data_IF_132380336835
#
_entry.id   IF_132380336835
#
_cell.length_a   1.000
_cell.length_b   1.000
_cell.length_c   1.000
_cell.angle_alpha   90.00
_cell.angle_beta   90.00
_cell.angle_gamma   90.00
#
_symmetry.space_group_name_H-M   'P 1'
#
loop_
_entity.id
_entity.type
_entity.pdbx_description
1 polymer ?
#
# COMPACT_ATOMS: atom_id res chain seq x y z
N UNK A 1 -26.32 -87.60 -32.78
CA UNK A 1 -27.71 -86.40 -31.84
C UNK A 1 -27.21 -84.98 -31.23
N UNK A 2 -27.46 -84.28 -31.68
CA UNK A 2 -27.20 -82.46 -30.98
C UNK A 2 -26.84 -82.04 -32.43
N UNK A 3 -27.25 -80.80 -32.99
CA UNK A 3 -27.16 -79.47 -33.81
C UNK A 3 -26.20 -78.46 -32.78
N UNK A 4 -25.32 -78.11 -33.51
CA UNK A 4 -24.76 -76.48 -33.16
C UNK A 4 -25.32 -75.40 -34.29
N UNK A 5 -25.94 -74.30 -33.69
CA UNK A 5 -26.58 -73.44 -34.54
C UNK A 5 -25.22 -72.59 -35.34
N UNK A 6 -25.80 -71.75 -36.57
CA UNK A 6 -24.99 -70.67 -37.46
C UNK A 6 -24.71 -69.96 -36.65
N UNK A 7 -24.13 -68.90 -36.93
CA UNK A 7 -23.23 -67.43 -36.49
C UNK A 7 -24.21 -66.29 -37.41
N UNK A 8 -24.37 -65.21 -36.07
CA UNK A 8 -25.07 -64.21 -36.42
C UNK A 8 -23.76 -63.02 -36.94
N UNK A 9 -24.37 -61.89 -37.60
CA UNK A 9 -23.44 -60.90 -38.13
C UNK A 9 -22.92 -59.37 -37.59
N UNK A 10 -22.06 -59.16 -37.62
CA UNK A 10 -21.47 -58.04 -36.97
C UNK A 10 -21.99 -56.35 -37.53
N UNK A 11 -22.49 -55.66 -36.18
CA UNK A 11 -22.72 -54.54 -36.79
C UNK A 11 -21.23 -53.41 -36.64
N UNK A 12 -21.79 -52.82 -37.47
CA UNK A 12 -20.80 -51.75 -37.67
C UNK A 12 -20.62 -50.51 -36.48
N UNK A 13 -19.14 -50.29 -36.27
CA UNK A 13 -18.99 -49.20 -35.40
C UNK A 13 -19.53 -47.43 -35.62
N UNK A 14 -19.81 -46.90 -35.00
CA UNK A 14 -20.06 -45.47 -35.22
C UNK A 14 -18.98 -44.42 -34.41
N UNK A 15 -18.01 -43.78 -34.92
CA UNK A 15 -17.87 -42.87 -33.88
C UNK A 15 -18.24 -41.76 -33.03
N UNK A 16 -18.53 -42.20 -31.34
CA UNK A 16 -18.71 -40.95 -30.89
C UNK A 16 -18.09 -39.64 -30.70
N UNK A 17 -18.56 -38.52 -31.06
CA UNK A 17 -18.29 -37.26 -31.18
C UNK A 17 -17.86 -36.62 -29.89
N UNK A 18 -16.64 -36.22 -29.75
CA UNK A 18 -15.93 -35.77 -28.47
C UNK A 18 -16.92 -34.38 -28.52
N UNK A 19 -17.82 -34.29 -27.69
CA UNK A 19 -18.21 -32.36 -27.19
C UNK A 19 -17.34 -31.58 -26.00
N UNK A 20 -18.31 -30.82 -26.16
CA UNK A 20 -16.89 -29.82 -25.80
C UNK A 20 -16.45 -29.60 -24.40
N UNK A 21 -16.12 -30.85 -23.33
CA UNK A 21 -15.82 -30.87 -22.14
C UNK A 21 -14.60 -29.83 -21.86
N UNK A 22 -13.28 -29.99 -22.39
CA UNK A 22 -12.28 -29.34 -22.51
C UNK A 22 -12.44 -27.91 -21.69
N UNK A 23 -13.50 -27.09 -23.00
CA UNK A 23 -13.17 -25.63 -22.63
C UNK A 23 -13.22 -25.30 -21.23
N UNK A 24 -14.10 -25.81 -20.74
CA UNK A 24 -15.08 -25.60 -19.59
C UNK A 24 -14.29 -25.67 -18.49
N UNK A 25 -13.65 -26.68 -18.64
CA UNK A 25 -12.63 -27.10 -17.42
C UNK A 25 -11.32 -26.16 -16.88
N UNK A 26 -10.70 -25.71 -18.03
CA UNK A 26 -9.60 -24.49 -18.63
C UNK A 26 -10.42 -23.40 -18.26
N UNK A 27 -11.58 -22.84 -18.38
CA UNK A 27 -12.09 -21.64 -17.95
C UNK A 27 -11.83 -21.56 -16.27
N UNK A 28 -12.80 -22.74 -15.73
CA UNK A 28 -12.77 -22.96 -14.37
C UNK A 28 -11.38 -22.66 -14.28
N UNK A 29 -10.55 -23.29 -14.18
CA UNK A 29 -8.74 -23.75 -13.79
C UNK A 29 -8.37 -22.44 -13.83
N UNK A 30 -8.91 -21.66 -14.73
CA UNK A 30 -7.98 -19.81 -15.01
C UNK A 30 -9.29 -19.12 -14.16
N UNK A 31 -10.04 -19.01 -13.42
CA UNK A 31 -10.52 -18.66 -12.62
C UNK A 31 -10.27 -18.67 -11.31
N UNK A 32 -10.11 -20.11 -10.95
CA UNK A 32 -9.25 -20.50 -10.04
C UNK A 32 -8.34 -20.01 -9.61
N UNK A 33 -7.20 -20.41 -10.77
CA UNK A 33 -5.85 -19.77 -10.96
C UNK A 33 -5.30 -18.10 -10.45
N UNK A 34 -6.48 -17.24 -10.75
CA UNK A 34 -6.77 -16.06 -10.45
C UNK A 34 -6.97 -15.75 -9.22
N UNK A 35 -8.07 -16.94 -8.44
CA UNK A 35 -8.27 -16.57 -7.06
C UNK A 35 -7.23 -17.01 -5.94
N UNK A 36 -6.28 -17.75 -6.51
CA UNK A 36 -5.39 -18.19 -5.52
C UNK A 36 -4.31 -17.32 -5.28
N UNK A 37 -3.76 -16.17 -6.72
CA UNK A 37 -3.31 -15.05 -5.94
C UNK A 37 -3.86 -13.85 -5.54
N UNK A 38 -5.13 -13.78 -5.05
CA UNK A 38 -5.53 -12.68 -4.77
C UNK A 38 -5.80 -13.18 -2.83
N UNK A 39 -5.71 -14.15 -2.49
CA UNK A 39 -5.58 -14.83 -1.43
C UNK A 39 -4.48 -14.36 -0.06
N UNK A 40 -5.04 -13.37 1.31
CA UNK A 40 -3.50 -13.24 1.68
C UNK A 40 -3.07 -14.45 2.20
N UNK A 41 -1.53 -14.92 2.50
CA UNK A 41 -1.76 -16.33 3.34
C UNK A 41 -1.16 -15.88 4.88
N UNK A 42 -1.48 -16.90 5.59
CA UNK A 42 -1.35 -16.29 7.25
C UNK A 42 0.19 -15.64 7.35
N UNK A 43 1.08 -16.16 6.74
CA UNK A 43 2.50 -15.37 6.78
C UNK A 43 2.74 -14.29 5.87
N UNK A 44 2.19 -14.16 4.68
CA UNK A 44 1.71 -12.71 4.44
C UNK A 44 0.98 -11.14 5.31
N UNK A 45 0.09 -11.99 5.98
CA UNK A 45 -0.62 -11.06 7.59
C UNK A 45 0.40 -10.82 8.35
N UNK A 46 0.90 -12.20 8.74
CA UNK A 46 1.53 -12.00 10.07
C UNK A 46 3.07 -10.94 9.97
N UNK A 47 3.89 -10.87 8.42
CA UNK A 47 4.50 -9.85 8.07
C UNK A 47 3.48 -8.66 8.00
N UNK A 48 2.53 -8.35 6.85
CA UNK A 48 2.09 -7.03 7.46
C UNK A 48 2.01 -6.37 8.40
N UNK A 49 1.23 -7.38 9.48
CA UNK A 49 0.86 -6.59 10.93
C UNK A 49 2.30 -6.20 11.37
N UNK A 50 3.42 -6.95 11.33
CA UNK A 50 5.17 -6.62 11.67
C UNK A 50 5.53 -5.19 11.10
N UNK A 51 5.63 -5.61 10.17
CA UNK A 51 6.15 -4.25 9.27
C UNK A 51 5.06 -3.09 9.64
N UNK A 52 4.32 -3.39 9.36
CA UNK A 52 3.22 -1.82 9.55
C UNK A 52 3.24 -1.67 10.75
N UNK A 53 3.76 -2.04 11.98
CA UNK A 53 3.25 -1.80 13.58
C UNK A 53 4.07 -0.64 13.78
N UNK A 54 3.26 0.12 14.62
CA UNK A 54 3.93 1.70 15.32
C UNK A 54 5.62 1.01 15.93
N UNK A 55 5.40 -0.21 16.10
CA UNK A 55 6.83 -0.85 16.79
C UNK A 55 8.12 -1.12 15.84
N UNK A 56 7.73 -0.92 14.34
CA UNK A 56 8.69 -1.34 13.41
C UNK A 56 9.72 -0.30 13.20
N UNK A 57 11.08 -0.30 13.07
CA UNK A 57 11.79 0.36 13.86
C UNK A 57 12.30 1.42 12.58
N UNK A 58 11.30 2.13 11.78
CA UNK A 58 11.40 3.74 11.20
C UNK A 58 11.25 4.61 11.69
N UNK A 59 11.29 5.14 12.92
CA UNK A 59 10.84 6.20 13.46
C UNK A 59 10.05 6.81 13.31
N UNK A 60 8.79 6.71 12.81
CA UNK A 60 7.32 7.01 12.47
C UNK A 60 7.10 8.05 13.58
N UNK A 61 6.59 7.35 14.60
CA UNK A 61 6.30 8.36 16.04
C UNK A 61 6.92 10.11 15.83
N UNK A 62 8.20 9.79 15.48
CA UNK A 62 8.51 11.41 15.52
C UNK A 62 8.72 12.10 14.68
N UNK A 63 7.53 12.27 13.82
CA UNK A 63 7.30 12.90 12.74
C UNK A 63 5.13 12.61 12.58
N UNK A 64 4.83 14.53 12.82
CA UNK A 64 3.55 14.70 12.80
C UNK A 64 3.19 15.14 11.30
N UNK A 65 4.20 15.03 10.44
CA UNK A 65 3.79 16.04 8.91
C UNK A 65 2.93 17.04 9.08
N UNK A 66 3.71 17.62 9.55
CA UNK A 66 3.05 19.27 9.85
C UNK A 66 1.64 19.40 10.49
N UNK A 67 1.05 17.84 11.31
CA UNK A 67 -0.13 18.54 12.14
C UNK A 67 0.62 19.34 13.31
N UNK A 68 1.53 19.18 13.65
CA UNK A 68 1.84 19.97 15.03
C UNK A 68 1.90 21.83 14.85
N UNK A 69 2.22 22.38 13.59
CA UNK A 69 1.97 23.66 13.23
C UNK A 69 0.27 23.61 13.22
N UNK A 70 -0.70 23.08 12.63
CA UNK A 70 -1.34 23.37 12.41
C UNK A 70 -2.23 23.01 13.76
N UNK A 71 -1.75 22.47 14.73
CA UNK A 71 -2.50 22.61 15.80
C UNK A 71 -2.43 23.66 16.61
N UNK A 72 -1.14 24.43 16.60
CA UNK A 72 -0.33 25.78 17.16
C UNK A 72 -1.30 26.77 16.73
N UNK A 73 -1.65 26.80 15.36
CA UNK A 73 -2.77 27.64 14.61
C UNK A 73 -3.75 27.45 15.08
N UNK A 74 -4.09 26.85 15.58
CA UNK A 74 -5.55 26.62 15.63
C UNK A 74 -6.77 26.01 15.02
N UNK A 75 -6.13 25.18 13.89
CA UNK A 75 -6.74 24.70 12.51
C UNK A 75 -7.47 23.02 12.59
N UNK A 76 -6.41 22.78 13.92
CA UNK A 76 -6.70 21.90 14.41
C UNK A 76 -7.05 21.58 16.15
N UNK A 77 -8.22 22.01 16.65
CA UNK A 77 -8.61 22.65 17.70
C UNK A 77 -9.51 21.47 18.82
N UNK A 78 -9.57 19.91 17.95
CA UNK A 78 -10.46 18.90 18.88
C UNK A 78 -10.69 17.96 17.99
N UNK A 79 -10.95 16.68 18.30
CA UNK A 79 -11.57 15.56 17.39
C UNK A 79 -12.17 15.79 16.43
N UNK A 80 -13.19 16.79 15.91
CA UNK A 80 -13.92 16.41 14.84
C UNK A 80 -13.09 17.46 13.65
N UNK A 81 -12.32 18.64 14.69
CA UNK A 81 -11.29 18.94 13.33
C UNK A 81 -10.11 17.87 13.14
N UNK A 82 -9.87 17.14 13.85
CA UNK A 82 -8.67 16.35 13.36
C UNK A 82 -8.99 15.59 12.66
N UNK A 83 -10.63 15.00 12.56
CA UNK A 83 -10.90 14.14 11.54
C UNK A 83 -10.92 14.42 10.38
N UNK A 84 -11.37 15.61 10.37
CA UNK A 84 -11.86 16.98 9.01
C UNK A 84 -10.10 16.57 8.46
N UNK A 85 -9.36 17.06 9.33
CA UNK A 85 -7.86 17.13 8.49
C UNK A 85 -7.58 16.16 7.99
N UNK A 86 -7.61 15.10 8.74
CA UNK A 86 -6.90 14.30 8.80
C UNK A 86 -7.59 13.01 7.13
N UNK A 87 -8.83 13.60 7.10
CA UNK A 87 -9.78 12.92 5.98
C UNK A 87 -9.27 13.49 4.65
N UNK A 88 -8.76 14.80 4.43
CA UNK A 88 -8.22 15.58 3.25
C UNK A 88 -6.74 14.93 3.30
N UNK A 89 -5.97 15.17 4.40
CA UNK A 89 -4.99 14.53 4.00
C UNK A 89 -4.75 13.18 3.67
N UNK A 90 -5.86 12.42 3.95
CA UNK A 90 -5.64 10.74 3.67
C UNK A 90 -6.26 10.81 1.68
N UNK A 91 -7.45 11.35 1.66
CA UNK A 91 -8.06 11.41 0.45
C UNK A 91 -6.85 12.69 -0.42
N UNK A 92 -7.00 14.00 0.06
CA UNK A 92 -6.87 14.61 -1.25
C UNK A 92 -4.88 15.28 -1.35
N UNK A 93 -4.48 14.39 0.09
CA UNK A 93 -3.23 14.51 0.35
C UNK A 93 -1.93 13.59 -0.09
N UNK A 94 -0.78 13.79 0.54
CA UNK A 94 -0.24 12.40 1.05
C UNK A 94 -0.44 11.06 0.97
N UNK A 95 -1.65 10.94 1.55
CA UNK A 95 -2.36 9.23 1.96
C UNK A 95 -2.58 8.90 0.06
N UNK A 96 -3.21 9.61 -0.55
CA UNK A 96 -3.45 9.53 -2.13
C UNK A 96 -2.18 9.32 -2.99
N UNK A 97 -0.99 10.31 -2.93
CA UNK A 97 0.23 10.12 -3.71
C UNK A 97 0.99 9.18 -3.04
N UNK A 98 1.13 8.80 -1.69
CA UNK A 98 1.85 7.67 -1.20
C UNK A 98 1.02 6.28 -1.27
N UNK A 99 -0.27 6.40 -1.29
CA UNK A 99 -0.94 4.95 -2.32
C UNK A 99 -0.79 4.99 -3.72
N UNK A 100 -0.52 6.35 -4.83
CA UNK A 100 -0.14 6.00 -6.16
C UNK A 100 0.93 5.23 -6.33
N UNK A 101 2.04 6.22 -5.59
CA UNK A 101 3.27 5.15 -5.79
C UNK A 101 3.60 4.12 -5.10
N UNK A 102 2.66 3.74 -3.73
CA UNK A 102 3.29 2.10 -3.86
C UNK A 102 2.53 1.62 -4.58
N UNK A 103 1.28 1.54 -5.39
CA UNK A 103 1.10 0.93 -6.05
C UNK A 103 1.45 0.21 -7.37
N UNK A 104 2.35 1.32 -7.74
CA UNK A 104 3.23 1.47 -9.37
C UNK A 104 4.25 0.76 -8.80
N UNK A 105 5.15 0.99 -7.34
CA UNK A 105 6.15 -0.01 -6.78
C UNK A 105 5.66 -1.25 -6.99
N UNK A 106 4.72 -1.62 -6.44
CA UNK A 106 4.36 -3.10 -6.24
C UNK A 106 3.85 -3.40 -7.63
N UNK A 107 3.40 -2.73 -8.28
CA UNK A 107 3.09 -3.36 -9.77
C UNK A 107 4.21 -3.68 -10.81
N UNK A 108 5.16 -2.81 -10.58
CA UNK A 108 6.19 -2.78 -11.42
C UNK A 108 7.34 -3.83 -11.05
N UNK A 109 7.32 -4.15 -9.41
CA UNK A 109 7.97 -5.49 -8.72
C UNK A 109 7.29 -6.85 -9.97
N UNK A 110 6.10 -6.69 -9.46
CA UNK A 110 5.06 -8.01 -10.28
C UNK A 110 5.30 -8.17 -11.88
N UNK A 111 5.60 -6.96 -12.35
CA UNK A 111 5.84 -7.29 -13.72
C UNK A 111 6.85 -7.33 -14.38
N UNK A 112 8.22 -7.33 -13.33
CA UNK A 112 9.41 -7.41 -13.58
C UNK A 112 10.03 -5.85 -14.48
N UNK A 113 9.38 -4.66 -14.20
CA UNK A 113 9.57 -3.64 -15.40
C UNK A 113 9.97 -2.46 -14.15
N UNK A 114 11.72 -2.83 -14.37
CA UNK A 114 12.62 -2.19 -13.89
C UNK A 114 12.67 -0.55 -14.21
N UNK A 115 12.05 -0.22 -15.35
CA UNK A 115 11.95 1.58 -16.33
C UNK A 115 11.05 2.18 -14.91
N UNK A 116 10.01 1.59 -15.18
CA UNK A 116 8.77 2.13 -14.30
C UNK A 116 8.92 2.13 -12.89
N UNK A 117 9.88 1.17 -11.80
CA UNK A 117 10.16 1.27 -10.73
C UNK A 117 10.71 2.14 -10.50
N UNK A 118 11.76 2.54 -11.72
CA UNK A 118 12.54 3.11 -11.31
C UNK A 118 12.34 4.94 -11.49
N UNK A 119 10.93 5.09 -12.58
CA UNK A 119 10.16 6.32 -12.30
C UNK A 119 9.39 6.53 -11.06
N UNK A 120 8.80 5.50 -10.88
CA UNK A 120 8.22 6.07 -9.43
C UNK A 120 8.86 5.91 -8.29
N UNK A 121 10.31 5.36 -8.63
CA UNK A 121 10.89 5.81 -7.23
C UNK A 121 12.12 7.65 -7.45
N UNK A 122 11.83 7.74 -8.21
CA UNK A 122 12.63 9.04 -8.57
C UNK A 122 11.63 9.92 -8.80
N UNK A 123 10.27 9.97 -9.22
CA UNK A 123 9.00 10.79 -8.81
C UNK A 123 8.64 10.72 -7.30
N UNK A 124 8.31 9.71 -6.37
CA UNK A 124 8.75 10.00 -4.96
C UNK A 124 9.27 10.18 -4.76
N UNK A 125 10.62 10.42 -4.93
CA UNK A 125 11.97 11.47 -4.12
C UNK A 125 11.44 13.13 -4.98
N UNK A 126 11.13 13.27 -6.15
CA UNK A 126 10.68 14.17 -6.51
C UNK A 126 9.92 15.50 -6.09
N UNK A 127 8.50 15.10 -6.21
CA UNK A 127 7.16 15.29 -5.47
C UNK A 127 7.05 15.63 -4.53
N UNK A 128 8.15 15.52 -3.14
CA UNK A 128 8.08 16.30 -1.98
C UNK A 128 7.70 16.91 -1.48
N UNK A 129 7.48 17.91 -0.93
CA UNK A 129 6.83 19.67 -1.12
C UNK A 129 7.42 20.33 -0.45
N UNK A 130 8.14 19.38 0.82
CA UNK A 130 8.72 20.20 1.91
C UNK A 130 10.01 19.71 2.15
N UNK A 131 11.38 20.13 2.77
CA UNK A 131 12.55 19.65 3.09
C UNK A 131 12.28 18.47 4.38
N UNK A 132 11.54 18.79 4.90
CA UNK A 132 11.02 18.04 6.41
C UNK A 132 10.07 16.86 6.02
N UNK A 133 9.55 16.70 5.06
CA UNK A 133 8.95 15.98 4.45
C UNK A 133 9.55 14.85 3.50
N UNK A 134 10.48 15.28 3.13
CA UNK A 134 11.47 14.87 2.38
C UNK A 134 12.21 14.11 3.57
N UNK A 135 12.80 14.78 3.93
CA UNK A 135 13.66 13.70 5.25
C UNK A 135 12.70 12.73 6.24
N UNK A 136 11.43 13.23 6.23
CA UNK A 136 10.50 12.35 6.71
C UNK A 136 10.48 10.84 5.68
N UNK A 137 9.82 10.74 5.07
CA UNK A 137 10.13 9.71 3.98
C UNK A 137 11.13 8.81 3.42
N UNK A 138 12.13 9.38 3.55
CA UNK A 138 13.52 8.73 2.87
C UNK A 138 13.93 8.97 3.96
N UNK A 139 14.24 9.29 5.28
CA UNK A 139 14.43 8.61 6.60
C UNK A 139 13.59 7.24 7.13
N UNK A 140 12.32 7.20 6.75
CA UNK A 140 11.28 5.77 6.78
C UNK A 140 11.81 4.71 5.89
N UNK A 141 11.95 5.78 4.42
CA UNK A 141 12.23 4.75 3.47
C UNK A 141 13.46 3.54 3.45
N UNK A 142 14.46 4.30 4.48
CA UNK A 142 15.92 3.58 4.19
C UNK A 142 15.84 2.95 5.68
N UNK A 143 15.65 3.43 6.89
CA UNK A 143 15.28 2.29 8.07
C UNK A 143 14.25 1.35 7.63
N UNK A 144 13.57 1.10 7.07
CA UNK A 144 12.69 0.27 6.38
C UNK A 144 13.39 -0.98 5.46
N UNK A 145 14.10 -0.19 4.10
CA UNK A 145 14.79 -1.37 3.59
C UNK A 145 15.56 -1.74 4.53
N UNK A 146 16.58 -1.26 5.23
CA UNK A 146 17.32 -1.88 6.38
C UNK A 146 17.38 -3.19 7.22
N UNK A 147 15.77 -2.54 7.96
CA UNK A 147 15.50 -3.60 8.85
C UNK A 147 14.64 -4.53 8.54
N UNK A 148 13.94 -4.67 7.01
CA UNK A 148 13.66 -5.59 5.96
C UNK A 148 14.53 -6.24 5.33
N UNK A 149 15.74 -6.11 4.85
CA UNK A 149 16.56 -6.71 4.39
C UNK A 149 17.48 -7.79 5.53
N UNK A 150 17.61 -7.24 6.60
CA UNK A 150 18.11 -7.82 8.00
C UNK A 150 17.40 -9.34 8.08
N UNK A 151 15.67 -8.94 8.25
CA UNK A 151 15.16 -10.01 8.69
C UNK A 151 13.94 -10.79 7.67
N UNK A 152 13.65 -9.77 6.83
CA UNK A 152 13.06 -10.91 5.64
C UNK A 152 13.78 -10.57 4.18
N UNK A 153 14.47 -10.89 3.74
CA UNK A 153 15.44 -10.27 2.48
C UNK A 153 14.09 -10.72 1.27
N UNK A 154 14.87 -10.21 0.47
CA UNK A 154 13.77 -10.83 -0.89
C UNK A 154 14.51 -10.33 -2.49
N UNK A 155 14.54 -10.45 -3.47
CA UNK A 155 15.65 -10.16 -4.31
C UNK A 155 14.42 -8.57 -5.24
N UNK A 156 13.79 -8.14 -4.41
CA UNK A 156 13.29 -7.11 -5.06
C UNK A 156 14.01 -5.58 -4.08
N UNK A 157 14.28 -6.24 -3.35
CA UNK A 157 15.03 -5.04 -2.57
C UNK A 157 16.18 -4.74 -3.29
N UNK A 158 16.76 -5.60 -3.65
CA UNK A 158 18.17 -5.82 -4.71
C UNK A 158 18.01 -5.28 -5.72
N UNK A 159 16.97 -5.37 -6.47
CA UNK A 159 16.21 -4.68 -7.77
C UNK A 159 16.28 -3.85 -7.63
N UNK A 160 15.80 -3.09 -6.38
CA UNK A 160 15.22 -1.49 -6.29
C UNK A 160 16.76 -0.84 -6.66
N UNK A 161 17.78 -1.00 -5.54
CA UNK A 161 18.93 -0.44 -5.11
C UNK A 161 19.67 -0.56 -6.48
N UNK A 162 19.78 -1.48 -7.41
CA UNK A 162 20.41 -1.17 -8.67
C UNK A 162 19.83 -0.87 -9.66
N UNK A 163 18.55 -0.05 -9.55
CA UNK A 163 17.98 0.27 -10.58
C UNK A 163 17.80 1.87 -10.29
N UNK A 164 17.63 2.27 -9.21
CA UNK A 164 17.96 3.69 -8.27
C UNK A 164 18.83 4.02 -7.14
N UNK A 165 19.91 5.03 -7.64
CA UNK A 165 20.69 5.20 -6.32
C UNK A 165 20.43 6.34 -5.64
N UNK A 166 19.19 7.13 -5.67
CA UNK A 166 18.76 8.23 -4.77
C UNK A 166 18.11 7.84 -3.50
N UNK A 167 17.16 8.82 -3.29
CA UNK A 167 16.56 8.76 -1.68
C UNK A 167 15.29 7.59 -2.02
N UNK A 168 15.40 6.88 -1.23
CA UNK A 168 14.38 5.68 -1.46
C UNK A 168 12.86 6.43 -0.22
N UNK A 169 11.75 6.83 -1.18
CA UNK A 169 10.85 7.12 -0.11
C UNK A 169 9.92 6.48 0.70
N UNK A 170 9.29 6.07 1.71
CA UNK A 170 8.76 5.36 2.29
C UNK A 170 7.32 4.14 1.88
N UNK A 171 6.49 4.80 0.79
CA UNK A 171 5.62 4.10 -0.11
C UNK A 171 6.21 3.05 -1.01
N UNK A 172 7.32 3.43 -1.84
CA UNK A 172 8.41 2.98 -2.72
C UNK A 172 9.03 1.55 -1.94
N UNK A 173 9.68 2.04 -0.78
CA UNK A 173 10.26 0.89 -0.02
C UNK A 173 8.90 -0.42 0.52
N UNK A 174 8.05 0.07 0.99
CA UNK A 174 7.17 -0.95 1.23
C UNK A 174 5.66 -1.68 -0.02
N UNK A 175 5.84 -0.73 -0.86
CA UNK A 175 5.26 -0.92 -2.19
C UNK A 175 6.27 -2.23 -2.76
N UNK A 176 7.82 -2.54 -2.63
CA UNK A 176 8.71 -3.10 -3.34
C UNK A 176 8.23 -4.46 -2.56
N UNK A 177 9.00 -4.47 -1.15
CA UNK A 177 8.62 -5.36 -0.33
C UNK A 177 7.69 -6.45 0.04
N UNK A 178 6.46 -5.42 -0.41
CA UNK A 178 5.21 -6.47 -0.24
C UNK A 178 4.99 -7.26 -1.99
N UNK A 179 5.16 -6.62 -2.84
CA UNK A 179 5.51 -7.01 -4.01
C UNK A 179 6.20 -8.78 -3.91
N UNK A 180 7.59 -8.08 -3.87
CA UNK A 180 8.58 -8.63 -3.33
C UNK A 180 8.49 -10.19 -2.53
N UNK A 181 7.38 -10.22 -1.77
CA UNK A 181 7.05 -11.43 -0.75
C UNK A 181 5.52 -12.02 -0.82
N UNK A 182 5.37 -11.61 -2.65
CA UNK A 182 4.02 -11.92 -2.49
C UNK A 182 2.97 -11.50 -2.26
N UNK A 183 2.74 -10.49 -1.82
CA UNK A 183 1.65 -9.79 -1.14
C UNK A 183 0.96 -9.03 -2.04
N UNK A 184 -0.59 -9.61 -1.99
CA UNK A 184 -1.52 -9.36 -2.81
C UNK A 184 -1.53 -7.49 -2.70
N UNK A 185 -1.44 -6.63 -3.42
CA UNK A 185 -1.84 -5.08 -3.70
C UNK A 185 -3.03 -4.94 -2.79
N UNK A 186 -4.15 -5.80 -3.16
CA UNK A 186 -5.71 -5.22 -2.77
C UNK A 186 -5.39 -5.38 -1.07
N UNK A 187 -4.31 -6.09 -0.21
CA UNK A 187 -4.45 -6.47 1.12
C UNK A 187 -3.14 -5.35 1.56
N UNK A 188 -1.95 -5.42 1.06
CA UNK A 188 -0.62 -4.38 1.04
C UNK A 188 -0.84 -3.00 1.31
N UNK A 189 -2.32 -2.31 0.12
CA UNK A 189 -2.20 -1.01 0.33
C UNK A 189 -2.98 -0.39 1.50
N UNK A 190 -3.90 -1.26 1.66
CA UNK A 190 -4.99 -0.38 2.47
C UNK A 190 -4.20 -0.73 3.97
N UNK A 191 -3.83 -1.89 4.38
CA UNK A 191 -2.68 -2.19 5.63
C UNK A 191 -1.47 -1.02 5.48
N UNK A 192 -0.98 -0.73 4.57
CA UNK A 192 -0.10 0.49 4.71
C UNK A 192 -0.58 1.54 4.99
N UNK A 193 -1.82 2.66 4.15
CA UNK A 193 -2.46 3.41 4.60
C UNK A 193 -3.27 3.62 5.93
N UNK A 194 -3.46 2.64 6.34
CA UNK A 194 -4.41 2.39 8.02
C UNK A 194 -2.83 3.04 8.65
N UNK A 195 -1.35 2.45 8.44
CA UNK A 195 -0.76 2.77 9.02
C UNK A 195 0.14 4.26 9.27
N UNK A 196 -0.37 4.97 7.87
CA UNK A 196 -0.03 6.27 7.89
C UNK A 196 -1.25 6.90 8.50
N UNK A 197 -1.89 6.95 8.66
CA UNK A 197 -3.22 6.99 9.54
C UNK A 197 -3.37 7.17 11.03
N UNK A 198 -2.96 5.50 11.27
CA UNK A 198 -2.35 5.81 12.79
C UNK A 198 -1.90 6.45 13.40
N UNK A 199 -0.59 6.80 12.62
CA UNK A 199 0.71 7.57 13.22
C UNK A 199 0.06 8.91 13.09
N UNK A 200 -0.22 9.36 11.98
CA UNK A 200 -1.31 11.00 12.03
C UNK A 200 -2.17 11.10 13.30
N UNK A 201 -3.00 10.47 13.24
CA UNK A 201 -3.77 9.80 14.64
C UNK A 201 -3.23 10.27 15.96
N UNK A 202 -2.03 9.30 15.97
CA UNK A 202 -1.38 9.41 17.66
C UNK A 202 -0.70 10.82 18.22
N UNK A 203 -0.09 11.26 16.64
CA UNK A 203 0.61 12.89 16.81
C UNK A 203 -0.80 14.01 17.16
N UNK A 204 -1.65 14.23 16.39
CA UNK A 204 -3.29 14.88 16.93
C UNK A 204 -3.46 14.76 18.34
N UNK A 205 -3.58 13.19 18.91
CA UNK A 205 -3.74 12.84 20.32
C UNK A 205 -2.34 13.59 20.91
N UNK A 206 -1.34 13.88 20.67
CA UNK A 206 -0.53 13.86 21.43
C UNK A 206 -0.28 15.68 21.72
N UNK A 207 -0.63 16.11 20.61
CA UNK A 207 -0.94 17.67 20.25
C UNK A 207 -2.19 18.57 20.53
N UNK A 208 -3.39 17.86 20.69
CA UNK A 208 -4.64 18.19 21.06
C UNK A 208 -5.32 17.87 22.46
N UNK A 209 -4.37 17.38 22.98
CA UNK A 209 -4.78 16.54 24.30
C UNK A 209 -6.02 15.40 24.10
N UNK A 210 -6.14 15.22 23.40
CA UNK A 210 -6.94 14.15 23.10
C UNK A 210 -7.17 12.76 24.10
N UNK A 211 -8.45 11.90 24.20
CA UNK A 211 -8.52 10.65 24.95
C UNK A 211 -7.84 9.62 24.05
N UNK A 212 -7.35 8.48 24.42
CA UNK A 212 -6.95 7.40 23.56
C UNK A 212 -7.94 6.97 23.10
N UNK A 213 -9.30 7.01 23.06
CA UNK A 213 -10.44 6.59 23.33
C UNK A 213 -11.43 7.36 21.72
N UNK A 214 -10.95 8.54 21.96
CA UNK A 214 -11.21 9.38 20.52
C UNK A 214 -10.48 9.50 19.05
N UNK A 215 -9.01 8.53 19.85
CA UNK A 215 -8.24 8.33 18.29
C UNK A 215 -8.70 6.99 17.73
N UNK A 216 -9.25 6.24 18.29
CA UNK A 216 -9.89 4.83 17.96
C UNK A 216 -11.15 5.46 17.26
N UNK A 217 -11.77 6.40 17.92
CA UNK A 217 -13.52 7.02 16.96
C UNK A 217 -12.55 7.59 15.91
N UNK A 218 -11.94 7.98 15.99
CA UNK A 218 -11.06 8.73 14.50
C UNK A 218 -10.84 7.88 13.46
N UNK A 219 -10.14 6.79 13.82
CA UNK A 219 -9.63 5.76 13.01
C UNK A 219 -10.51 5.09 12.75
N UNK A 220 -12.06 4.52 13.24
CA UNK A 220 -13.12 3.81 12.84
C UNK A 220 -13.77 4.64 11.76
N UNK A 221 -13.98 5.91 12.58
CA UNK A 221 -14.97 7.00 11.12
C UNK A 221 -13.77 7.35 10.14
N UNK A 222 -12.79 7.07 9.96
CA UNK A 222 -12.35 7.30 8.58
C UNK A 222 -11.69 6.20 7.77
N UNK A 223 -12.28 4.91 8.34
CA UNK A 223 -12.48 3.65 7.37
C UNK A 223 -12.86 3.64 6.02
N UNK A 224 -13.76 4.61 5.76
CA UNK A 224 -14.21 4.45 4.55
C UNK A 224 -13.59 5.05 3.67
N UNK A 225 -13.17 6.44 4.18
CA UNK A 225 -11.82 7.55 3.36
C UNK A 225 -11.03 6.66 2.91
N UNK A 226 -10.13 5.52 3.49
CA UNK A 226 -9.15 4.92 3.51
C UNK A 226 -9.27 3.74 2.29
N UNK A 227 -10.43 3.00 2.60
CA UNK A 227 -11.41 2.26 1.19
C UNK A 227 -11.34 3.17 -0.13
N UNK A 228 -11.74 4.40 0.13
CA UNK A 228 -12.18 4.81 -1.16
C UNK A 228 -11.11 5.38 -1.75
N UNK A 229 -9.84 5.87 -0.85
CA UNK A 229 -8.48 5.95 -1.52
C UNK A 229 -7.72 5.41 -1.74
N UNK A 230 -7.55 3.94 -1.77
CA UNK A 230 -7.27 2.87 -1.84
C UNK A 230 -7.92 2.45 -3.12
N UNK A 231 -9.24 2.65 -3.58
CA UNK A 231 -9.68 2.25 -4.65
C UNK A 231 -9.23 3.04 -5.76
N UNK A 232 -9.26 4.81 -5.28
CA UNK A 232 -8.57 5.71 -6.31
C UNK A 232 -7.18 5.35 -6.92
N UNK A 233 -6.30 5.11 -5.41
CA UNK A 233 -5.01 4.99 -5.63
C UNK A 233 -4.31 4.34 -6.22
N UNK A 234 -5.20 2.70 -6.54
CA UNK A 234 -5.29 1.78 -7.51
C UNK A 234 -5.69 2.05 -9.16
N UNK A 235 -6.26 2.78 -9.31
CA UNK A 235 -6.70 3.16 -10.62
C UNK A 235 -5.76 4.06 -11.08
N UNK A 236 -5.03 5.03 -10.30
CA UNK A 236 -4.59 6.06 -10.97
C UNK A 236 -3.25 5.78 -11.57
N UNK A 237 -3.22 6.87 -12.40
CA UNK A 237 -1.84 7.23 -13.16
C UNK A 237 -0.40 7.80 -12.37
N UNK A 238 0.63 7.73 -12.84
CA UNK A 238 1.57 8.52 -12.14
C UNK A 238 1.31 10.13 -12.50
N UNK A 239 0.48 10.43 -14.01
CA UNK A 239 0.45 11.77 -13.96
C UNK A 239 -0.56 12.65 -13.04
N UNK A 240 -1.74 11.35 -12.88
CA UNK A 240 -2.56 11.72 -11.69
C UNK A 240 -1.90 12.13 -10.08
N UNK A 241 -0.57 12.12 -9.82
CA UNK A 241 -0.05 12.24 -8.40
C UNK A 241 0.11 13.58 -8.49
N UNK A 242 -0.78 14.21 -7.75
CA UNK A 242 -0.81 15.20 -6.77
C UNK A 242 -1.89 15.48 -5.94
N UNK A 243 -1.53 16.46 -5.19
CA UNK A 243 -2.55 16.87 -3.74
C UNK A 243 -3.15 18.06 -4.14
N UNK A 244 -4.64 18.28 -3.41
CA UNK A 244 -5.13 19.39 -2.79
C UNK A 244 -5.40 19.95 -1.55
N UNK A 245 -4.55 19.56 -0.93
CA UNK A 245 -4.89 19.60 0.51
C UNK A 245 -3.45 20.28 1.08
N UNK A 246 -4.33 21.75 0.30
CA UNK A 246 -3.00 22.99 0.29
C UNK A 246 -2.63 23.74 1.53
N UNK A 247 -3.72 23.73 2.75
CA UNK A 247 -3.27 24.29 4.02
C UNK A 247 -3.04 22.98 5.11
N UNK A 248 -2.12 21.78 4.31
CA UNK A 248 -1.37 20.98 5.24
C UNK A 248 -0.53 21.26 4.39
N UNK A 249 -0.23 21.43 3.35
CA UNK A 249 1.34 21.60 2.52
C UNK A 249 2.00 23.01 3.40
N UNK A 250 0.98 23.89 3.55
CA UNK A 250 1.68 25.13 4.14
C UNK A 250 1.62 24.44 5.35
N UNK A 251 1.06 24.24 6.26
CA UNK A 251 1.45 23.70 7.82
C UNK A 251 2.57 22.90 7.87
N UNK A 252 2.88 21.93 6.94
CA UNK A 252 4.63 21.40 6.48
C UNK A 252 5.49 22.32 6.28
N UNK A 253 5.38 23.71 5.52
CA UNK A 253 6.07 24.57 5.25
C UNK A 253 6.55 25.24 6.62
N UNK A 254 5.03 26.15 7.35
CA UNK A 254 5.99 26.60 8.62
C UNK A 254 6.14 25.85 9.59
N UNK A 255 6.07 24.41 9.58
CA UNK A 255 6.15 23.53 10.63
C UNK A 255 8.60 23.99 10.72
N UNK A 256 8.89 23.91 9.49
CA UNK A 256 10.01 24.17 9.28
C UNK A 256 10.65 25.70 10.07
N UNK A 257 10.42 26.58 10.36
CA UNK A 257 10.28 27.93 10.95
C UNK A 257 9.69 27.77 12.47
N UNK A 258 8.30 26.78 13.22
CA UNK A 258 8.29 26.73 13.97
C UNK A 258 9.03 26.85 15.12
N UNK A 259 9.20 27.30 16.27
CA UNK A 259 9.97 28.02 17.94
C UNK A 259 10.22 26.89 18.53
N UNK A 260 9.12 26.49 19.37
CA UNK A 260 8.23 25.15 19.84
C UNK A 260 8.35 23.95 19.23
N UNK A 261 9.03 22.74 18.85
CA UNK A 261 8.73 21.84 18.17
C UNK A 261 8.62 20.49 19.33
N UNK A 262 7.78 19.95 18.63
CA UNK A 262 7.83 18.04 19.87
C UNK A 262 8.34 16.76 18.39
N UNK A 263 7.41 17.42 17.48
CA UNK A 263 8.15 16.54 16.22
C UNK A 263 9.24 16.88 15.43
N UNK A 264 9.89 16.18 14.81
CA UNK A 264 10.93 16.23 13.65
C UNK A 264 10.47 16.84 12.42
N UNK A 265 9.13 17.24 12.27
CA UNK A 265 8.37 17.60 11.28
C UNK A 265 6.94 17.61 11.59
#
# INVERSE_FOLDING_TARGET
>A
MARKKRPAPLLRSSPRKRGPRAIGAQILNSRLRGNEREKITPASLYRLMTWLSPSYPIGAFSYSSGIEWAVECGDIAGVEALRSWLAVMMAEGAGFCDGVLFAHAHRAVQSGADVDLRAAAELAAALVPTRERFLETTAQGRAFVEATRAAWPCPALNMLTDIWDGAIAYPIAVGVVAAGHDIPLDHALPAYLHTILANWTSAGIRLVPLGQTDGQRVLAALESVVAATVQRASAASLDDVGGAAFRADLASVRHETQYTRLFRS
#
